data_IF_591890920478
#
_entry.id   IF_591890920478
#
_cell.length_a   1.000
_cell.length_b   1.000
_cell.length_c   1.000
_cell.angle_alpha   90.00
_cell.angle_beta   90.00
_cell.angle_gamma   90.00
#
_symmetry.space_group_name_H-M   'P 1'
#
loop_
_entity.id
_entity.type
_entity.pdbx_description
1 polymer ?
#
# COMPACT_ATOMS: atom_id res chain seq x y z
N UNK A 1 4.61 12.99 -11.63
CA UNK A 1 5.11 14.82 -11.47
C UNK A 1 4.52 15.60 -12.28
N UNK A 2 4.24 15.09 -13.82
CA UNK A 2 3.41 15.75 -14.71
C UNK A 2 1.96 16.32 -14.29
N UNK A 3 1.45 15.15 -13.93
CA UNK A 3 -0.32 15.10 -13.47
C UNK A 3 -0.21 16.02 -11.80
N UNK A 4 0.68 15.78 -11.42
CA UNK A 4 0.21 16.91 -10.27
C UNK A 4 0.63 18.16 -10.49
N UNK A 5 1.28 18.63 -11.69
CA UNK A 5 1.44 19.65 -12.46
C UNK A 5 0.38 20.62 -12.74
N UNK A 6 -0.07 19.65 -13.37
CA UNK A 6 -1.37 19.77 -14.18
C UNK A 6 -2.22 19.88 -13.46
N UNK A 7 -2.60 19.40 -11.87
CA UNK A 7 -3.78 19.54 -10.92
C UNK A 7 -3.44 20.72 -10.15
N UNK A 8 -1.92 20.97 -10.06
CA UNK A 8 -1.80 22.66 -8.90
C UNK A 8 -2.48 23.36 -9.87
N UNK A 9 -1.53 23.43 -11.47
CA UNK A 9 -2.47 25.11 -12.29
C UNK A 9 -3.70 25.32 -12.28
N UNK A 10 -5.03 23.98 -12.17
CA UNK A 10 -6.22 24.51 -11.56
C UNK A 10 -6.40 25.36 -9.95
N UNK A 11 -5.68 25.31 -9.52
CA UNK A 11 -5.55 26.20 -8.60
C UNK A 11 -6.16 27.56 -8.86
N UNK A 12 -5.77 28.01 -9.88
CA UNK A 12 -6.11 29.53 -10.11
C UNK A 12 -7.80 29.50 -10.43
N UNK A 13 -8.25 28.14 -11.03
CA UNK A 13 -9.64 28.36 -11.44
C UNK A 13 -10.52 27.22 -10.11
N UNK A 14 -10.07 26.95 -9.34
CA UNK A 14 -11.17 26.49 -8.17
C UNK A 14 -9.96 27.09 -6.61
N UNK A 15 -11.16 26.87 -5.87
CA UNK A 15 -10.74 27.33 -4.36
C UNK A 15 -10.06 26.26 -3.90
N UNK A 16 -9.96 25.23 -4.28
CA UNK A 16 -8.54 24.29 -3.33
C UNK A 16 -8.28 22.68 -3.90
N UNK A 17 -6.95 22.75 -4.35
CA UNK A 17 -6.47 21.45 -5.06
C UNK A 17 -6.13 20.59 -3.75
N UNK A 18 -6.56 19.08 -3.90
CA UNK A 18 -5.79 18.10 -2.80
C UNK A 18 -5.15 16.98 -3.83
N UNK A 19 -3.80 17.03 -3.51
CA UNK A 19 -3.18 15.88 -3.96
C UNK A 19 -3.39 14.53 -3.19
N UNK A 20 -3.81 13.51 -3.56
CA UNK A 20 -3.37 11.96 -2.43
C UNK A 20 -2.65 10.77 -3.55
N UNK A 21 -1.41 11.01 -2.76
CA UNK A 21 -0.93 9.67 -3.41
C UNK A 21 -0.78 8.46 -2.67
N UNK A 22 -1.10 7.72 -3.20
CA UNK A 22 -1.90 6.31 -2.67
C UNK A 22 -1.03 4.91 -2.80
N UNK A 23 -0.80 4.55 -1.49
CA UNK A 23 0.55 3.37 -1.50
C UNK A 23 -0.07 2.13 -1.84
N UNK A 24 0.20 0.75 -1.00
CA UNK A 24 -0.92 -0.29 -1.46
C UNK A 24 -2.07 -0.38 -0.86
N UNK A 25 -2.64 -0.73 -1.58
CA UNK A 25 -4.24 -0.51 -1.49
C UNK A 25 -4.63 -2.19 -0.78
N UNK A 26 -4.73 -2.45 0.48
CA UNK A 26 -4.90 -3.81 0.57
C UNK A 26 -6.74 -3.62 1.00
N UNK A 27 -7.57 -5.05 0.37
CA UNK A 27 -8.82 -4.91 -0.22
C UNK A 27 -8.88 -6.84 0.35
N UNK A 28 -9.91 -7.22 1.05
CA UNK A 28 -10.62 -8.57 0.39
C UNK A 28 -11.04 -8.86 -1.43
N UNK A 29 -11.32 -7.83 -1.88
CA UNK A 29 -11.81 -7.88 -2.91
C UNK A 29 -10.67 -8.11 -4.32
N UNK A 30 -9.46 -7.91 -4.02
CA UNK A 30 -8.95 -7.84 -4.66
C UNK A 30 -7.06 -7.19 -4.66
N UNK A 31 -6.27 -6.76 -5.94
CA UNK A 31 -5.32 -5.78 -5.59
C UNK A 31 -3.68 -7.04 -5.33
N UNK A 32 -3.18 -6.28 -4.30
CA UNK A 32 -1.71 -6.79 -4.26
C UNK A 32 -2.14 -7.90 -3.27
N UNK A 33 -2.99 -7.88 -2.06
CA UNK A 33 -2.84 -9.36 -1.35
C UNK A 33 -3.51 -10.51 -2.23
N UNK A 34 -4.22 -9.93 -3.28
CA UNK A 34 -5.09 -11.20 -3.55
C UNK A 34 -3.70 -11.98 -4.27
N UNK A 35 -3.17 -10.91 -5.30
CA UNK A 35 -1.48 -11.77 -6.08
C UNK A 35 -0.73 -12.66 -4.55
N UNK A 36 -0.49 -11.70 -3.27
CA UNK A 36 0.40 -12.25 -2.43
C UNK A 36 0.21 -13.32 -2.57
N UNK A 37 -1.12 -13.71 -2.05
CA UNK A 37 -1.56 -14.81 -1.69
C UNK A 37 -1.62 -16.12 -2.64
N UNK A 38 -1.94 -15.97 -3.85
CA UNK A 38 -2.02 -17.02 -4.88
C UNK A 38 -0.80 -18.09 -4.70
N UNK A 39 0.42 -17.53 -4.50
CA UNK A 39 1.18 -18.77 -4.24
C UNK A 39 1.21 -19.32 -2.75
N UNK A 40 0.71 -19.00 -2.05
CA UNK A 40 0.32 -19.82 -1.00
C UNK A 40 -1.37 -20.17 -0.44
N UNK A 41 -2.28 -20.43 -1.68
CA UNK A 41 -2.29 -21.56 -1.77
C UNK A 41 -1.58 -22.92 -1.91
N UNK A 42 -0.18 -22.88 -2.17
CA UNK A 42 -0.03 -23.95 -2.78
C UNK A 42 1.10 -24.44 -1.73
N UNK A 43 1.22 -23.85 -0.31
CA UNK A 43 2.20 -23.51 0.77
C UNK A 43 3.18 -22.70 0.69
N UNK A 44 3.06 -21.86 -0.34
CA UNK A 44 4.72 -20.82 -0.33
C UNK A 44 4.26 -19.68 -0.21
N UNK A 45 4.69 -18.92 0.45
CA UNK A 45 5.18 -17.54 0.91
C UNK A 45 6.10 -17.19 0.30
N UNK A 46 5.59 -16.02 -0.75
CA UNK A 46 7.16 -15.24 -1.97
C UNK A 46 7.04 -14.32 -1.51
N UNK A 47 8.48 -14.02 -1.18
CA UNK A 47 9.00 -12.23 -1.47
C UNK A 47 9.85 -12.03 -2.44
N UNK A 48 10.48 -11.04 -2.57
CA UNK A 48 11.29 -10.25 -4.09
C UNK A 48 12.83 -10.01 -3.47
N UNK A 49 13.46 -10.41 -4.30
CA UNK A 49 14.87 -10.37 -4.58
C UNK A 49 15.83 -10.55 -2.57
N UNK A 50 15.73 -9.68 -2.40
CA UNK A 50 16.22 -9.73 -0.69
C UNK A 50 14.84 -9.52 0.19
N UNK A 51 14.15 -8.99 -0.11
CA UNK A 51 12.55 -8.69 0.75
C UNK A 51 13.08 -6.91 1.58
N UNK A 52 13.92 -6.47 1.39
CA UNK A 52 14.01 -5.39 2.12
C UNK A 52 13.48 -4.23 1.55
N UNK A 53 12.63 -4.11 0.44
CA UNK A 53 12.18 -2.91 -0.45
C UNK A 53 10.77 -2.94 0.82
N UNK A 54 10.74 -1.54 0.84
CA UNK A 54 9.72 -1.05 1.71
C UNK A 54 8.12 -0.91 1.02
N UNK A 55 7.34 -1.58 1.70
CA UNK A 55 5.87 -1.45 0.65
C UNK A 55 4.84 -0.67 1.95
N UNK A 56 4.49 0.71 1.31
CA UNK A 56 3.74 1.46 2.26
C UNK A 56 2.44 1.23 1.98
N UNK A 57 1.65 1.02 3.08
CA UNK A 57 0.21 0.41 2.65
C UNK A 57 -0.67 1.19 2.97
N UNK A 58 -2.04 0.67 2.51
CA UNK A 58 -3.20 1.62 3.07
C UNK A 58 -4.81 0.01 3.57
N UNK A 59 -5.25 0.27 4.08
CA UNK A 59 -6.38 -0.42 4.16
C UNK A 59 -7.39 0.52 3.46
N UNK A 60 -8.35 0.08 2.47
CA UNK A 60 -9.13 0.22 1.66
C UNK A 60 -10.37 1.45 2.14
N UNK A 61 -10.81 0.91 3.51
CA UNK A 61 -11.43 2.08 3.88
C UNK A 61 -11.05 3.11 4.68
N UNK A 62 -9.52 3.06 5.48
CA UNK A 62 -8.90 4.15 5.49
C UNK A 62 -8.70 5.26 4.26
N UNK A 63 -8.15 4.76 2.92
CA UNK A 63 -7.98 5.57 2.04
C UNK A 63 -9.30 6.11 1.62
N UNK A 64 -10.08 5.58 1.79
CA UNK A 64 -11.59 6.34 1.87
C UNK A 64 -11.76 7.40 2.17
N UNK A 65 -11.55 6.86 4.04
CA UNK A 65 -11.69 8.09 4.70
C UNK A 65 -10.76 9.17 4.44
N UNK A 66 -9.48 9.46 4.46
CA UNK A 66 -8.63 10.64 4.02
C UNK A 66 -9.30 11.00 3.25
N UNK A 67 -9.85 10.48 1.80
CA UNK A 67 -10.72 11.71 0.78
C UNK A 67 -11.75 12.21 1.03
N UNK A 68 -12.47 11.51 2.15
CA UNK A 68 -13.97 11.99 3.13
C UNK A 68 -13.03 13.24 3.78
N UNK A 69 -12.46 12.76 5.17
CA UNK A 69 -11.40 13.62 6.11
C UNK A 69 -10.81 15.12 4.83
N UNK A 70 -10.45 15.29 3.87
CA UNK A 70 -9.70 16.03 3.08
C UNK A 70 -10.79 17.15 2.59
N UNK A 71 -12.09 16.43 2.34
CA UNK A 71 -13.14 17.35 1.15
C UNK A 71 -13.82 17.75 2.89
N UNK A 72 -14.18 17.05 3.66
CA UNK A 72 -14.83 18.03 5.17
C UNK A 72 -14.00 19.03 5.66
N UNK A 73 -12.76 19.04 5.55
CA UNK A 73 -12.12 19.51 6.21
C UNK A 73 -11.33 20.87 5.26
N UNK A 74 -11.49 20.98 3.96
CA UNK A 74 -11.46 21.96 2.96
C UNK A 74 -10.04 21.92 2.83
N UNK A 75 -8.82 20.78 3.08
CA UNK A 75 -7.66 20.74 3.14
C UNK A 75 -6.95 21.38 1.55
N UNK A 76 -5.58 21.69 1.13
CA UNK A 76 -5.02 21.75 0.16
C UNK A 76 -3.78 21.05 0.12
N UNK A 77 -2.85 21.20 -1.26
CA UNK A 77 -1.79 20.61 -1.01
C UNK A 77 -1.56 18.99 -1.40
N UNK A 78 -0.33 18.44 -1.22
CA UNK A 78 -0.44 17.22 -1.36
C UNK A 78 -0.11 15.95 -0.27
N UNK A 79 -1.09 15.09 -0.05
CA UNK A 79 -1.39 14.21 1.29
C UNK A 79 -0.55 12.71 0.37
N UNK A 80 0.29 12.09 1.53
CA UNK A 80 0.31 10.42 1.60
C UNK A 80 -0.71 9.62 1.84
N UNK A 81 -2.00 8.98 1.06
CA UNK A 81 -2.39 7.41 1.77
C UNK A 81 -2.38 6.81 1.87
N UNK A 82 -1.22 6.39 3.26
CA UNK A 82 -0.29 5.18 3.63
C UNK A 82 -0.66 5.16 5.29
N UNK A 83 -0.87 4.34 5.22
CA UNK A 83 -0.91 3.93 6.39
C UNK A 83 0.71 3.80 7.72
N UNK A 84 0.86 4.65 8.79
CA UNK A 84 1.93 4.72 9.45
C UNK A 84 3.00 3.70 9.66
N UNK A 85 2.84 2.54 9.39
CA UNK A 85 3.75 1.37 9.73
C UNK A 85 3.83 0.88 8.75
N UNK A 86 4.71 1.43 7.68
CA UNK A 86 5.23 0.72 6.32
C UNK A 86 6.06 -0.91 7.03
N UNK A 87 6.06 -1.70 6.10
CA UNK A 87 6.94 -2.58 6.34
C UNK A 87 7.96 -2.89 4.87
N UNK A 88 9.04 -4.06 5.20
CA UNK A 88 9.26 -4.80 4.41
C UNK A 88 8.67 -5.64 3.64
N UNK A 89 9.05 -6.28 2.69
CA UNK A 89 8.33 -6.88 1.65
C UNK A 89 8.85 -8.48 2.16
N UNK A 90 9.69 -8.43 2.76
CA UNK A 90 9.97 -10.11 3.52
C UNK A 90 8.76 -9.96 4.82
N UNK A 91 9.11 -9.07 5.73
CA UNK A 91 8.20 -8.63 6.74
C UNK A 91 6.25 -8.96 6.04
N UNK A 92 6.10 -8.22 5.43
CA UNK A 92 4.76 -8.03 4.52
C UNK A 92 3.91 -9.80 4.43
N UNK A 93 5.07 -10.10 3.29
CA UNK A 93 4.35 -11.77 3.67
C UNK A 93 4.88 -12.57 4.38
N UNK A 94 5.77 -12.85 5.35
CA UNK A 94 5.89 -13.22 6.48
C UNK A 94 4.53 -13.17 7.83
N UNK A 95 3.71 -11.91 7.76
CA UNK A 95 2.87 -11.57 8.32
C UNK A 95 1.81 -12.14 7.60
N UNK A 96 1.78 -12.28 6.28
CA UNK A 96 0.55 -12.51 5.79
C UNK A 96 0.28 -13.83 5.75
N UNK A 97 1.77 -14.53 5.61
CA UNK A 97 1.69 -16.23 5.90
C UNK A 97 1.52 -17.04 7.20
N UNK A 98 1.71 -15.90 8.23
CA UNK A 98 1.26 -16.66 10.03
C UNK A 98 -0.54 -16.20 10.12
N UNK A 99 -0.69 -15.26 9.53
CA UNK A 99 -2.15 -15.07 9.42
C UNK A 99 -3.40 -16.33 8.88
N UNK A 100 -2.51 -16.40 7.53
CA UNK A 100 -2.92 -17.51 6.74
C UNK A 100 -3.38 -18.99 6.86
N UNK A 101 -2.20 -19.29 8.13
CA UNK A 101 -1.64 -20.86 8.47
C UNK A 101 -1.81 -21.44 7.52
N UNK A 102 -1.54 -21.42 6.60
CA UNK A 102 -1.36 -22.58 5.19
C UNK A 102 -0.02 -22.22 4.52
N UNK A 103 0.53 -21.54 4.98
CA UNK A 103 2.36 -21.46 4.40
C UNK A 103 3.32 -22.50 4.73
N UNK A 104 4.07 -23.17 4.35
CA UNK A 104 5.08 -23.98 4.93
C UNK A 104 6.33 -23.22 4.74
N UNK A 105 7.20 -22.69 4.04
CA UNK A 105 7.61 -21.92 3.73
C UNK A 105 7.81 -20.49 2.83
N UNK A 106 8.62 -19.69 2.85
CA UNK A 106 9.00 -18.67 2.73
C UNK A 106 10.29 -18.58 1.71
N UNK A 107 9.86 -17.96 0.81
CA UNK A 107 11.17 -18.06 -0.45
C UNK A 107 11.17 -17.19 -1.33
N UNK A 108 12.46 -16.39 -1.51
CA UNK A 108 12.81 -15.40 -2.39
C UNK A 108 12.70 -15.76 -3.59
N UNK A 109 11.82 -15.12 -4.46
CA UNK A 109 11.96 -15.41 -5.87
C UNK A 109 12.59 -13.93 -6.65
N UNK A 110 13.59 -14.90 -7.80
CA UNK A 110 14.33 -13.72 -8.27
C UNK A 110 13.95 -12.93 -9.02
N UNK A 111 14.66 -11.65 -9.52
CA UNK A 111 13.80 -10.42 -10.09
C UNK A 111 13.67 -10.86 -11.69
N UNK A 112 14.70 -11.99 -12.03
CA UNK A 112 14.50 -12.08 -13.68
C UNK A 112 13.11 -12.79 -14.03
N UNK A 113 12.68 -13.42 -12.96
CA UNK A 113 11.07 -14.67 -12.71
C UNK A 113 10.39 -13.71 -12.81
N UNK A 114 10.55 -12.41 -12.09
CA UNK A 114 9.37 -12.03 -11.78
C UNK A 114 8.69 -11.23 -13.11
N UNK A 115 10.19 -10.38 -13.93
CA UNK A 115 10.06 -10.22 -15.60
C UNK A 115 9.51 -10.56 -16.15
N UNK A 116 9.33 -12.10 -16.47
CA UNK A 116 8.81 -13.46 -16.72
C UNK A 116 7.68 -13.31 -17.02
N UNK A 117 7.13 -13.09 -15.60
CA UNK A 117 5.58 -13.06 -15.14
C UNK A 117 4.77 -12.10 -15.02
N UNK A 118 5.49 -10.50 -14.87
CA UNK A 118 4.51 -9.54 -14.57
C UNK A 118 4.99 -8.47 -15.79
N UNK A 119 5.72 -8.67 -16.82
CA UNK A 119 6.57 -7.83 -17.77
C UNK A 119 7.06 -6.30 -17.34
N UNK A 120 6.01 -5.35 -17.55
CA UNK A 120 6.92 -3.99 -17.60
C UNK A 120 6.06 -3.77 -15.84
N UNK A 121 5.30 -4.00 -15.55
CA UNK A 121 4.74 -4.18 -13.69
C UNK A 121 5.55 -4.39 -12.84
N UNK A 122 6.77 -5.33 -12.95
CA UNK A 122 7.64 -5.60 -11.95
C UNK A 122 8.05 -4.27 -11.33
N UNK A 123 8.76 -3.34 -12.36
CA UNK A 123 9.37 -1.73 -12.13
C UNK A 123 8.74 -1.39 -10.28
N UNK A 124 7.25 -1.42 -10.69
CA UNK A 124 5.95 -0.67 -9.77
C UNK A 124 6.90 -1.35 -8.66
N UNK A 125 6.73 -3.16 -8.81
CA UNK A 125 6.69 -3.41 -6.94
C UNK A 125 8.41 -3.31 -6.75
N UNK A 126 9.15 -3.63 -7.46
CA UNK A 126 10.69 -3.23 -6.92
C UNK A 126 11.24 -1.89 -6.04
N UNK A 127 10.44 -1.14 -6.75
CA UNK A 127 10.49 0.52 -6.22
C UNK A 127 10.06 0.47 -4.72
N UNK A 128 11.23 0.55 -3.78
CA UNK A 128 11.43 0.31 -2.21
C UNK A 128 11.11 2.19 -1.85
N UNK A 129 9.94 2.03 -1.13
CA UNK A 129 9.46 3.75 -1.06
C UNK A 129 8.89 3.92 0.44
N UNK A 130 9.77 4.21 1.66
CA UNK A 130 9.48 4.57 2.96
C UNK A 130 8.45 5.57 3.03
N UNK A 131 7.31 5.95 2.75
CA UNK A 131 6.35 6.56 2.49
C UNK A 131 5.83 6.99 4.05
N UNK A 132 5.85 8.51 4.37
CA UNK A 132 5.33 9.21 5.73
C UNK A 132 3.82 9.33 5.83
N UNK A 133 2.83 8.96 6.86
CA UNK A 133 1.71 9.76 6.91
C UNK A 133 1.36 10.80 7.40
N UNK A 134 2.81 11.52 8.28
CA UNK A 134 2.49 12.22 9.41
C UNK A 134 2.02 13.65 8.91
N UNK A 135 1.60 14.45 7.58
CA UNK A 135 1.18 15.04 7.14
C UNK A 135 -0.51 15.09 7.55
N UNK A 136 -0.94 14.07 6.99
CA UNK A 136 -2.44 13.42 7.09
C UNK A 136 -2.73 13.14 8.70
N UNK A 137 -2.20 12.87 8.85
CA UNK A 137 -2.41 12.43 10.79
C UNK A 137 -2.62 14.22 11.34
N UNK A 138 -1.41 14.55 10.81
CA UNK A 138 -1.47 16.27 11.78
C UNK A 138 -2.49 17.18 11.41
N UNK A 139 -3.12 17.01 10.07
CA UNK A 139 -4.45 16.99 9.96
C UNK A 139 -5.59 17.14 10.57
N UNK A 140 -5.55 15.91 11.74
CA UNK A 140 -6.34 15.31 12.54
C UNK A 140 -7.10 13.88 12.29
N UNK A 141 -6.47 13.36 10.83
CA UNK A 141 -6.89 12.01 10.32
C UNK A 141 -6.77 10.99 11.45
N UNK A 142 -7.40 10.52 11.92
CA UNK A 142 -7.13 9.23 12.58
C UNK A 142 -7.53 7.81 12.13
N UNK A 143 -6.30 7.08 11.95
CA UNK A 143 -6.14 5.50 11.02
C UNK A 143 -6.85 4.52 12.00
N UNK A 144 -8.02 3.69 11.32
CA UNK A 144 -8.56 2.72 12.27
C UNK A 144 -7.73 1.38 12.03
N UNK A 145 -6.80 1.07 10.71
CA UNK A 145 -6.35 0.11 10.54
C UNK A 145 -4.60 0.86 10.70
N UNK A 146 -3.97 1.21 11.93
CA UNK A 146 -2.86 1.28 12.17
C UNK A 146 -2.02 0.04 11.86
N UNK A 147 -1.93 -1.22 12.43
CA UNK A 147 -1.10 -2.37 12.90
C UNK A 147 -1.23 -3.00 11.66
N UNK A 148 -0.45 -3.91 11.03
CA UNK A 148 -0.51 -4.69 9.34
C UNK A 148 -1.45 -5.97 9.97
N UNK A 149 -0.66 -6.64 10.84
CA UNK A 149 -1.03 -7.95 11.28
C UNK A 149 -2.32 -7.97 11.51
N UNK A 150 -3.34 -7.31 12.27
CA UNK A 150 -4.41 -7.01 12.76
C UNK A 150 -5.30 -6.46 11.46
N UNK A 151 -4.99 -5.99 10.42
CA UNK A 151 -5.12 -5.21 9.29
C UNK A 151 -5.58 -6.67 8.78
N UNK A 152 -4.64 -7.17 8.44
CA UNK A 152 -4.89 -8.56 7.10
C UNK A 152 -5.73 -9.72 8.07
N UNK A 153 -5.92 -9.80 9.48
CA UNK A 153 -6.76 -10.70 10.22
C UNK A 153 -8.32 -9.90 10.49
N UNK A 154 -8.49 -8.76 10.18
CA UNK A 154 -9.88 -8.50 9.61
C UNK A 154 -10.63 -8.22 8.25
N UNK A 155 -9.15 -8.61 7.59
CA UNK A 155 -9.66 -8.39 5.72
C UNK A 155 -9.49 -10.13 5.45
N UNK A 156 -8.90 -11.00 6.37
CA UNK A 156 -9.21 -12.23 5.82
C UNK A 156 -10.29 -13.49 6.92
N UNK A 157 -10.94 -12.55 7.45
CA UNK A 157 -12.37 -12.71 8.56
C UNK A 157 -13.18 -12.45 7.50
#
# INVERSE_FOLDING_TARGET
KEWEKAAISFEKAVEKVSIVRIGLVLSSRGGVLKQTMQPMLFGFGVYFGSGSQWQSWIHINDISQIFIHIIKNRLSGVYNGVAPNPLTNYEFTKIISRVKKSVLFIIPVPRFLFRLIFGEMHIILFKSQKVSSKKIEQSGFNFKFRNFRSTIENILS
#
